data_IF_513384322170
#
_entry.id   IF_513384322170
#
_cell.length_a   1.000
_cell.length_b   1.000
_cell.length_c   1.000
_cell.angle_alpha   90.00
_cell.angle_beta   90.00
_cell.angle_gamma   90.00
#
_symmetry.space_group_name_H-M   'P 1'
#
loop_
_entity.id
_entity.type
_entity.pdbx_description
1 polymer ?
#
# COMPACT_ATOMS: atom_id res chain seq x y z
N UNK A 1 7.68 -19.51 -7.18
CA UNK A 1 7.21 -19.12 -5.80
C UNK A 1 5.96 -18.69 -6.20
N UNK A 2 4.82 -18.93 -4.78
CA UNK A 2 3.51 -18.41 -5.30
C UNK A 2 3.09 -16.96 -4.33
N UNK A 3 2.68 -15.85 -5.09
CA UNK A 3 2.41 -14.46 -4.63
C UNK A 3 1.42 -14.61 -3.42
N UNK A 4 1.59 -13.39 -2.79
CA UNK A 4 0.65 -13.37 -1.84
C UNK A 4 -0.43 -12.11 -2.59
N UNK A 5 -1.84 -11.87 -1.68
CA UNK A 5 -2.43 -11.40 -1.94
C UNK A 5 -2.39 -9.83 -1.70
N UNK A 6 -1.44 -9.55 -1.34
CA UNK A 6 -0.96 -7.89 -0.93
C UNK A 6 0.29 -7.62 -2.50
N UNK A 7 0.90 -8.84 -2.63
CA UNK A 7 1.67 -8.35 -4.10
C UNK A 7 0.87 -8.04 -5.28
N UNK A 8 -0.34 -8.93 -5.00
CA UNK A 8 -1.01 -8.60 -6.19
C UNK A 8 -1.48 -7.83 -6.47
N UNK A 9 -2.09 -6.70 -5.07
CA UNK A 9 -2.66 -6.08 -5.35
C UNK A 9 -1.71 -4.62 -5.88
N UNK A 10 -0.26 -4.72 -4.80
CA UNK A 10 0.41 -3.43 -5.31
C UNK A 10 0.85 -3.22 -6.40
N UNK A 11 1.31 -4.41 -7.40
CA UNK A 11 1.30 -4.93 -8.45
C UNK A 11 -0.04 -3.99 -9.75
N UNK A 12 -0.85 -4.42 -8.94
CA UNK A 12 -2.13 -3.72 -10.15
C UNK A 12 -1.95 -2.25 -9.86
N UNK A 13 -1.58 -1.62 -8.51
CA UNK A 13 -1.46 0.13 -8.22
C UNK A 13 -0.33 0.33 -9.68
N UNK A 14 0.84 -0.07 -8.91
CA UNK A 14 1.74 -0.11 -10.07
C UNK A 14 1.22 0.25 -11.67
N UNK A 15 0.80 -1.09 -11.90
CA UNK A 15 -0.16 -1.17 -13.07
C UNK A 15 -0.73 0.15 -13.37
N UNK A 16 -1.41 0.65 -12.68
CA UNK A 16 -2.19 1.54 -12.62
C UNK A 16 -1.79 3.22 -13.28
N UNK A 17 -0.30 3.15 -12.63
CA UNK A 17 0.78 4.15 -12.69
C UNK A 17 0.63 4.80 -11.53
N UNK A 18 0.20 4.20 -10.10
CA UNK A 18 0.50 5.16 -8.87
C UNK A 18 1.82 4.95 -8.45
N UNK A 19 2.19 5.81 -7.84
CA UNK A 19 3.72 6.25 -7.45
C UNK A 19 3.66 6.22 -5.59
N UNK A 20 1.95 6.86 -5.37
CA UNK A 20 2.34 6.97 -4.01
C UNK A 20 0.63 6.61 -3.68
N UNK A 21 0.96 6.02 -2.12
CA UNK A 21 -0.24 6.01 -1.47
C UNK A 21 -0.26 6.27 -0.34
N UNK A 22 -1.35 6.56 0.62
CA UNK A 22 -1.69 7.04 2.03
C UNK A 22 -1.94 5.99 2.83
N UNK A 23 -1.82 6.00 3.89
CA UNK A 23 -2.16 4.68 5.10
C UNK A 23 -2.23 4.71 6.38
N UNK A 24 -2.86 4.47 7.16
CA UNK A 24 -2.72 4.15 8.73
C UNK A 24 -2.16 2.57 8.74
N UNK A 25 -0.82 2.21 9.22
CA UNK A 25 -0.64 0.85 8.84
C UNK A 25 -1.26 0.26 10.46
N UNK A 26 -1.83 -0.94 10.34
CA UNK A 26 -2.26 -1.89 10.76
C UNK A 26 -1.97 -3.48 10.42
N UNK A 27 -2.40 -4.92 11.29
CA UNK A 27 -1.79 -5.74 11.52
C UNK A 27 -2.94 -6.54 10.52
N UNK A 28 -4.04 -6.45 10.20
CA UNK A 28 -4.97 -6.88 9.29
C UNK A 28 -4.43 -6.84 7.65
N UNK A 29 -3.72 -5.76 7.39
CA UNK A 29 -3.18 -6.19 5.83
C UNK A 29 -1.70 -5.94 5.76
N UNK A 30 -0.75 -6.72 6.52
CA UNK A 30 0.84 -6.57 6.72
C UNK A 30 0.99 -7.07 5.43
N UNK A 31 0.72 -7.99 4.68
CA UNK A 31 0.93 -8.33 3.16
C UNK A 31 1.07 -7.25 2.44
N UNK A 32 0.15 -6.43 2.53
CA UNK A 32 -0.31 -5.40 1.64
C UNK A 32 1.46 -4.25 1.90
N UNK A 33 1.65 -4.55 2.97
CA UNK A 33 2.51 -3.39 3.62
C UNK A 33 3.91 -3.82 3.03
N UNK A 34 4.62 -4.85 3.64
CA UNK A 34 5.37 -5.68 2.94
C UNK A 34 5.81 -5.32 1.54
N UNK A 35 4.70 -5.70 0.46
CA UNK A 35 4.69 -5.81 -0.36
C UNK A 35 4.89 -3.94 -1.32
N UNK A 36 4.26 -2.83 -0.29
CA UNK A 36 4.24 -1.74 -0.78
C UNK A 36 5.86 -1.35 -0.19
N UNK A 37 6.14 -1.62 0.52
CA UNK A 37 7.80 -1.41 1.20
C UNK A 37 8.95 -2.23 0.32
N UNK A 38 8.81 -3.10 -0.63
CA UNK A 38 9.65 -4.05 -1.55
C UNK A 38 9.24 -2.97 -3.35
N UNK A 39 7.81 -2.55 -3.46
CA UNK A 39 7.61 -1.92 -4.31
C UNK A 39 8.28 -0.82 -4.86
N UNK A 40 8.72 0.07 -4.09
CA UNK A 40 9.37 1.47 -4.74
C UNK A 40 8.03 2.33 -4.99
N UNK A 41 6.50 1.62 -4.22
CA UNK A 41 5.33 3.43 -4.28
C UNK A 41 5.71 3.88 -2.80
N UNK A 42 6.18 4.97 -3.14
CA UNK A 42 6.13 6.11 -1.35
C UNK A 42 5.02 6.21 -0.79
N UNK A 43 4.80 5.27 0.61
CA UNK A 43 4.06 5.28 1.52
C UNK A 43 3.96 6.20 2.46
N UNK A 44 2.87 7.47 2.19
CA UNK A 44 2.60 7.67 3.15
C UNK A 44 2.10 7.59 4.77
N UNK A 45 2.51 7.33 5.67
CA UNK A 45 2.11 6.87 6.77
C UNK A 45 0.88 8.00 7.49
N UNK A 46 0.20 7.77 8.08
CA UNK A 46 -0.74 8.85 8.75
C UNK A 46 -1.54 8.29 9.83
N UNK A 47 -1.72 9.42 10.81
CA UNK A 47 -1.95 9.15 12.30
C UNK A 47 -3.42 8.85 12.09
N UNK A 48 -4.76 9.01 11.41
CA UNK A 48 -5.65 8.70 11.44
C UNK A 48 -6.66 8.53 9.83
N UNK A 49 -7.33 7.68 9.59
CA UNK A 49 -7.57 6.74 8.55
C UNK A 49 -8.36 8.21 7.39
N UNK A 50 -9.01 9.06 8.21
CA UNK A 50 -9.89 10.21 7.65
C UNK A 50 -8.68 11.22 6.71
N UNK A 51 -7.63 11.36 7.55
CA UNK A 51 -6.93 12.08 6.99
C UNK A 51 -6.06 11.41 5.83
N UNK A 52 -6.17 9.54 5.46
CA UNK A 52 -5.60 9.09 4.49
C UNK A 52 -6.24 9.08 3.68
N UNK A 53 -7.30 8.77 3.79
CA UNK A 53 -8.31 8.99 2.91
C UNK A 53 -8.36 10.03 1.86
N UNK A 54 -8.33 11.31 2.81
CA UNK A 54 -8.67 13.07 2.18
C UNK A 54 -7.45 13.60 0.99
N UNK A 55 -6.30 12.82 1.36
CA UNK A 55 -5.19 12.87 0.27
C UNK A 55 -4.96 12.02 -0.52
N UNK A 56 -5.75 10.88 -0.71
CA UNK A 56 -5.38 9.69 -1.68
C UNK A 56 -6.52 10.18 -3.01
#
# INVERSE_FOLDING_TARGET
>A
MKRTGGQLIVEALKANGVSRVSCVPGESYLAVLDALYESGIETVVCRQEGGAAMMA
#
